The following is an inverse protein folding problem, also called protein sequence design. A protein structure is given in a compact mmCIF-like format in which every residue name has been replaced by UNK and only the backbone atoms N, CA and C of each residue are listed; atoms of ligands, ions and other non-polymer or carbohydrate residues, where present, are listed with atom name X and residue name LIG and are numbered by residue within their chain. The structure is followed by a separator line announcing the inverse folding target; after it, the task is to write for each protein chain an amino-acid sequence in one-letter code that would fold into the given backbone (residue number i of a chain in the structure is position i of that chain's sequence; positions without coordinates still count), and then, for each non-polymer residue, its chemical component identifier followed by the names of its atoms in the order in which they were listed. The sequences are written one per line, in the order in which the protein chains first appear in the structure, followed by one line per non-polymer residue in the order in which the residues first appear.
data_IF_846170458489
#
_entry.id   IF_846170458489
#
_cell.length_a   1.000
_cell.length_b   1.000
_cell.length_c   1.000
_cell.angle_alpha   90.00
_cell.angle_beta   90.00
_cell.angle_gamma   90.00
#
_symmetry.space_group_name_H-M   'P 1'
#
loop_
_entity.id
_entity.type
_entity.pdbx_description
1 polymer ?
#
# COMPACT_ATOMS: atom_id res chain seq x y z
N UNK A 1 12.03 -15.43 -2.06
CA UNK A 1 11.87 -16.50 -1.73
C UNK A 1 10.44 -17.16 -1.84
N UNK A 2 10.60 -17.64 -2.76
CA UNK A 2 9.25 -18.31 -3.59
C UNK A 2 8.89 -19.26 -2.69
N UNK A 3 8.49 -19.73 -1.42
CA UNK A 3 7.66 -21.07 -0.77
C UNK A 3 6.37 -21.13 -1.08
N UNK A 4 6.70 -22.55 -1.30
CA UNK A 4 5.18 -23.52 -2.00
C UNK A 4 4.23 -23.81 -0.16
N UNK A 5 2.71 -24.18 -0.52
CA UNK A 5 2.34 -24.11 0.42
C UNK A 5 2.34 -25.38 1.51
N UNK A 6 2.97 -26.30 0.26
CA UNK A 6 3.16 -27.63 1.63
C UNK A 6 4.71 -26.99 2.24
N UNK A 7 5.50 -26.54 1.83
CA UNK A 7 6.19 -25.74 2.69
C UNK A 7 5.70 -24.72 3.77
N UNK A 8 4.55 -23.97 3.55
CA UNK A 8 4.07 -22.68 4.96
C UNK A 8 3.24 -23.48 5.49
N UNK A 9 2.80 -25.52 4.99
CA UNK A 9 1.89 -26.11 6.07
C UNK A 9 2.80 -26.72 6.53
N UNK A 10 4.19 -26.96 6.62
CA UNK A 10 5.68 -27.40 7.88
C UNK A 10 6.22 -26.55 8.39
N UNK A 11 5.72 -24.97 8.49
CA UNK A 11 6.78 -23.92 8.88
C UNK A 11 5.37 -23.27 9.51
N UNK A 12 5.17 -22.88 11.19
CA UNK A 12 5.05 -21.68 11.49
C UNK A 12 5.54 -20.27 11.29
N UNK A 13 4.91 -19.49 10.67
CA UNK A 13 5.70 -18.07 10.87
C UNK A 13 5.27 -17.32 11.89
N UNK A 14 5.78 -16.74 13.04
CA UNK A 14 5.45 -15.93 14.11
C UNK A 14 5.78 -14.35 13.71
N UNK A 15 5.73 -13.28 13.05
CA UNK A 15 6.59 -12.60 12.91
C UNK A 15 5.10 -11.46 13.95
N UNK A 16 5.83 -10.51 14.82
CA UNK A 16 5.62 -9.36 15.33
C UNK A 16 5.24 -8.05 15.36
N UNK A 17 4.15 -7.81 14.76
CA UNK A 17 4.26 -6.32 14.49
C UNK A 17 3.11 -5.77 15.24
N UNK A 18 3.41 -4.54 15.94
CA UNK A 18 2.60 -4.12 17.16
C UNK A 18 1.15 -4.26 17.82
N UNK A 19 1.60 -4.96 18.68
CA UNK A 19 0.63 -5.83 19.57
C UNK A 19 0.29 -7.06 19.56
N UNK A 20 -0.05 -7.83 18.41
CA UNK A 20 -0.93 -8.12 17.03
C UNK A 20 -0.12 -9.70 17.54
N UNK A 21 -0.35 -10.72 18.30
CA UNK A 21 0.49 -12.22 17.94
C UNK A 21 -0.76 -13.13 17.63
N UNK A 22 -0.73 -13.38 16.45
CA UNK A 22 -1.65 -14.75 15.69
C UNK A 22 -0.78 -15.57 15.08
N UNK A 23 -1.23 -16.76 15.62
CA UNK A 23 -0.99 -17.75 15.35
C UNK A 23 -1.26 -18.59 14.47
N UNK A 24 -0.66 -19.51 13.31
CA UNK A 24 -1.34 -20.57 12.30
C UNK A 24 -0.96 -22.23 12.62
N UNK A 25 -1.99 -22.64 12.48
CA UNK A 25 -1.53 -23.99 12.66
C UNK A 25 -2.39 -24.96 11.33
N UNK A 26 -1.34 -25.39 10.20
CA UNK A 26 -1.62 -26.24 9.82
C UNK A 26 -1.06 -27.55 10.66
N UNK A 27 -2.61 -28.61 10.47
CA UNK A 27 -1.95 -29.90 11.34
C UNK A 27 -0.10 -30.69 10.92
N UNK A 28 0.13 -30.29 10.25
CA UNK A 28 1.39 -30.67 9.60
C UNK A 28 2.54 -30.08 9.89
N UNK A 29 2.57 -28.61 10.73
CA UNK A 29 3.68 -27.99 11.60
C UNK A 29 4.69 -28.55 11.78
N UNK A 30 5.96 -28.91 11.45
CA UNK A 30 7.32 -29.16 12.20
C UNK A 30 8.04 -28.54 12.77
N UNK A 31 7.84 -27.08 12.10
CA UNK A 31 8.83 -25.96 12.74
C UNK A 31 8.05 -24.56 13.38
N UNK A 32 8.61 -23.83 14.29
CA UNK A 32 8.17 -22.76 14.53
C UNK A 32 9.10 -21.51 14.65
N UNK A 33 9.09 -20.81 13.14
CA UNK A 33 9.98 -19.39 12.80
C UNK A 33 9.41 -18.67 14.13
N UNK A 34 10.16 -17.24 14.76
CA UNK A 34 9.41 -16.36 16.06
C UNK A 34 10.74 -15.34 15.83
N UNK A 35 9.76 -13.88 15.80
CA UNK A 35 10.38 -12.59 15.53
C UNK A 35 11.75 -12.75 16.66
N UNK A 36 11.70 -13.06 17.89
CA UNK A 36 12.25 -12.23 18.99
C UNK A 36 12.07 -13.68 19.90
N UNK A 37 13.17 -13.70 20.58
CA UNK A 37 13.27 -14.43 22.20
C UNK A 37 11.45 -13.52 23.27
N UNK A 38 11.97 -12.60 23.26
CA UNK A 38 10.89 -12.00 24.02
C UNK A 38 9.71 -12.61 23.65
N UNK A 39 9.19 -12.50 22.33
CA UNK A 39 8.18 -12.81 21.79
C UNK A 39 8.00 -14.17 22.20
N UNK A 40 8.47 -15.06 21.32
CA UNK A 40 8.58 -16.34 21.99
C UNK A 40 8.27 -16.52 23.30
N UNK A 41 9.15 -15.71 24.64
CA UNK A 41 9.04 -16.08 25.97
C UNK A 41 7.49 -15.88 26.35
N UNK A 42 6.88 -15.12 25.93
CA UNK A 42 5.70 -14.22 25.80
C UNK A 42 4.33 -15.63 25.45
N UNK A 43 4.38 -16.23 24.74
CA UNK A 43 4.01 -17.29 23.89
C UNK A 43 3.86 -18.51 24.91
N UNK A 44 5.32 -18.69 24.73
CA UNK A 44 6.04 -20.03 25.42
C UNK A 44 4.89 -21.14 26.30
N UNK A 45 4.55 -20.61 27.29
CA UNK A 45 3.48 -21.27 28.10
C UNK A 45 2.42 -21.64 28.33
N UNK A 46 1.37 -20.64 27.13
CA UNK A 46 0.47 -20.95 26.47
C UNK A 46 0.49 -21.74 24.85
N UNK A 47 1.56 -21.90 24.78
CA UNK A 47 1.87 -22.24 22.95
C UNK A 47 2.07 -23.70 22.95
N UNK A 48 3.47 -24.24 23.41
CA UNK A 48 4.29 -25.14 23.37
C UNK A 48 3.70 -26.16 23.77
N UNK A 49 2.79 -26.57 24.72
CA UNK A 49 1.43 -27.70 24.61
C UNK A 49 0.87 -27.93 24.02
N UNK A 50 0.70 -27.25 22.64
CA UNK A 50 -0.27 -26.92 21.80
C UNK A 50 0.56 -27.47 20.63
N UNK A 51 1.32 -27.40 20.27
CA UNK A 51 2.06 -27.37 19.00
C UNK A 51 3.21 -28.84 18.76
N UNK A 52 3.64 -28.93 17.94
CA UNK A 52 3.94 -30.53 17.74
C UNK A 52 5.46 -30.09 16.81
N UNK A 53 5.95 -29.10 17.56
CA UNK A 53 7.23 -28.51 16.87
C UNK A 53 8.14 -29.61 17.03
N UNK A 54 9.37 -29.98 16.04
CA UNK A 54 10.47 -30.53 15.84
C UNK A 54 11.31 -29.40 16.08
N UNK A 55 11.32 -28.34 15.80
CA UNK A 55 12.56 -27.86 15.81
C UNK A 55 11.74 -25.81 16.49
N UNK A 56 12.43 -24.65 16.45
CA UNK A 56 12.37 -23.44 16.18
C UNK A 56 13.49 -22.70 15.90
N UNK A 57 12.83 -21.45 15.23
CA UNK A 57 13.87 -21.03 14.54
C UNK A 57 13.91 -19.58 15.28
N UNK A 58 14.80 -18.59 15.35
CA UNK A 58 14.75 -17.36 16.05
C UNK A 58 14.90 -16.34 14.85
N UNK A 59 13.55 -15.69 14.44
CA UNK A 59 15.08 -14.62 13.28
C UNK A 59 15.94 -13.42 13.79
N UNK A 60 15.52 -13.21 14.81
CA UNK A 60 16.30 -11.70 15.56
C UNK A 60 17.01 -12.35 17.19
N UNK A 61 17.37 -11.89 17.88
CA UNK A 61 18.69 -12.10 18.85
C UNK A 61 18.90 -13.24 19.27
N UNK A 62 18.98 -13.52 20.53
CA UNK A 62 20.13 -14.76 21.36
C UNK A 62 19.55 -15.77 21.88
N UNK A 63 19.97 -16.79 21.13
CA UNK A 63 19.20 -18.12 22.39
C UNK A 63 19.34 -18.06 23.90
N UNK A 64 20.28 -17.44 24.31
CA UNK A 64 20.76 -17.72 25.73
C UNK A 64 19.06 -16.60 26.33
N UNK A 65 18.63 -15.66 25.37
CA UNK A 65 17.43 -14.52 25.98
C UNK A 65 16.72 -15.67 25.94
N UNK A 66 16.27 -16.86 25.61
CA UNK A 66 15.54 -17.85 25.89
C UNK A 66 14.90 -18.26 27.70
N UNK A 67 13.80 -18.41 27.81
CA UNK A 67 13.63 -18.98 28.91
C UNK A 67 13.46 -20.49 29.06
N UNK A 68 13.93 -20.75 29.90
CA UNK A 68 15.08 -22.16 30.03
C UNK A 68 13.55 -23.52 30.35
N UNK A 69 12.80 -22.71 31.23
CA UNK A 69 11.86 -24.11 31.31
C UNK A 69 10.82 -24.39 30.20
N UNK A 70 10.49 -23.60 28.92
CA UNK A 70 9.73 -23.58 27.83
C UNK A 70 9.98 -24.41 27.27
N UNK A 71 11.08 -24.95 26.77
CA UNK A 71 11.88 -25.54 25.76
C UNK A 71 12.72 -26.81 25.68
N UNK A 72 12.91 -27.10 26.86
CA UNK A 72 13.60 -28.53 27.70
C UNK A 72 13.83 -29.45 26.60
N UNK A 73 13.20 -29.75 25.50
CA UNK A 73 13.36 -30.54 23.99
C UNK A 73 13.00 -30.35 23.06
N UNK A 74 12.97 -29.38 22.71
CA UNK A 74 12.89 -28.44 21.17
C UNK A 74 14.03 -27.64 20.78
N UNK A 75 15.02 -28.08 19.78
CA UNK A 75 16.20 -27.95 19.37
C UNK A 75 15.43 -26.05 18.84
N UNK A 76 16.93 -25.58 19.16
CA UNK A 76 16.60 -23.74 19.21
C UNK A 76 17.53 -23.44 17.69
N UNK A 77 17.42 -22.92 16.96
CA UNK A 77 17.84 -22.22 15.49
C UNK A 77 18.28 -20.94 15.89
N UNK A 78 18.95 -20.13 15.71
CA UNK A 78 18.99 -18.60 14.94
C UNK A 78 19.30 -18.55 14.11
N UNK A 79 19.05 -17.19 13.29
CA UNK A 79 19.16 -16.86 11.76
C UNK A 79 20.46 -17.09 11.43
N UNK A 80 21.72 -17.18 11.91
CA UNK A 80 23.74 -17.34 11.48
C UNK A 80 23.59 -19.17 11.69
N UNK A 81 23.04 -19.94 12.38
CA UNK A 81 22.80 -21.35 12.62
C UNK A 81 22.55 -21.88 11.22
N UNK A 82 21.29 -21.24 10.91
CA UNK A 82 20.11 -21.80 9.91
C UNK A 82 21.10 -21.08 8.16
N UNK A 83 21.78 -19.85 8.26
CA UNK A 83 22.41 -19.68 7.17
C UNK A 83 24.15 -21.26 7.03
N UNK A 84 24.34 -21.35 8.48
CA UNK A 84 25.69 -22.36 8.67
C UNK A 84 25.10 -23.51 7.70
N UNK A 85 24.06 -23.97 8.29
CA UNK A 85 23.02 -25.48 7.85
C UNK A 85 22.83 -25.33 6.37
N UNK A 86 22.61 -24.15 5.87
CA UNK A 86 22.17 -23.92 4.44
C UNK A 86 23.56 -23.68 3.83
N UNK A 87 24.71 -23.40 4.04
CA UNK A 87 25.81 -23.67 3.44
C UNK A 87 26.78 -24.83 3.34
N UNK A 88 26.63 -25.48 4.48
CA UNK A 88 27.21 -27.01 4.50
C UNK A 88 26.61 -27.40 3.82
N UNK A 89 24.64 -27.69 3.73
CA UNK A 89 24.02 -28.58 2.71
C UNK A 89 24.61 -28.39 1.31
N UNK A 90 24.22 -27.29 0.78
CA UNK A 90 24.19 -26.52 -0.50
C UNK A 90 25.94 -27.46 -0.99
N UNK A 91 26.92 -27.46 0.10
CA UNK A 91 28.04 -27.40 -0.45
C UNK A 91 28.28 -29.26 -0.43
N UNK A 92 27.78 -29.67 0.19
CA UNK A 92 27.60 -31.61 0.61
C UNK A 92 26.79 -31.59 -1.02
N UNK A 93 26.09 -31.02 -1.24
CA UNK A 93 24.75 -31.10 -2.56
C UNK A 93 25.85 -30.84 -3.78
N UNK A 94 26.66 -30.55 -3.59
CA UNK A 94 27.38 -29.40 -5.01
C UNK A 94 28.84 -30.68 -5.05
N UNK A 95 29.19 -31.44 -4.41
CA UNK A 95 29.99 -32.77 -4.13
C UNK A 95 29.37 -33.85 -4.30
N UNK A 96 27.84 -34.58 -4.68
CA UNK A 96 27.34 -35.17 -4.60
C UNK A 96 26.82 -35.55 -6.27
N UNK A 97 27.93 -36.42 -6.74
CA UNK A 97 27.75 -36.31 -8.05
C UNK A 97 26.14 -37.52 -8.93
N UNK A 98 25.72 -37.98 -7.66
CA UNK A 98 24.81 -39.31 -7.83
C UNK A 98 23.79 -38.92 -6.76
N UNK A 99 24.06 -38.39 -5.90
CA UNK A 99 22.68 -37.97 -5.07
C UNK A 99 21.88 -37.19 -5.10
N UNK A 100 22.18 -35.99 -6.21
CA UNK A 100 21.25 -35.04 -6.42
C UNK A 100 19.84 -35.13 -7.18
N UNK A 101 19.18 -36.51 -6.79
CA UNK A 101 17.96 -36.44 -6.82
C UNK A 101 16.82 -37.09 -5.74
N UNK A 102 17.67 -36.82 -4.49
CA UNK A 102 16.78 -37.14 -3.16
C UNK A 102 16.20 -35.76 -2.83
N UNK A 103 16.80 -34.69 -3.08
CA UNK A 103 16.04 -33.02 -3.05
C UNK A 103 15.17 -32.55 -3.96
N UNK A 104 14.23 -33.40 -4.36
CA UNK A 104 13.36 -32.91 -5.50
C UNK A 104 12.34 -31.69 -4.94
N UNK A 105 12.51 -30.94 -4.83
CA UNK A 105 11.84 -29.92 -4.70
C UNK A 105 10.63 -29.86 -5.32
N UNK A 106 9.45 -30.05 -4.86
CA UNK A 106 8.21 -30.17 -4.79
C UNK A 106 7.64 -29.18 -5.95
N UNK A 107 7.62 -29.19 -7.25
CA UNK A 107 7.52 -27.93 -8.45
C UNK A 107 6.34 -26.49 -7.95
N UNK A 108 6.69 -25.67 -7.50
CA UNK A 108 5.41 -24.43 -6.78
C UNK A 108 4.38 -24.57 -8.51
N UNK A 109 2.87 -24.53 -7.62
CA UNK A 109 2.20 -24.03 -8.89
C UNK A 109 1.93 -22.78 -8.23
N UNK A 110 1.22 -21.99 -9.26
CA UNK A 110 0.07 -20.71 -9.15
C UNK A 110 -0.74 -20.97 -7.84
N UNK A 111 -1.56 -21.94 -7.71
CA UNK A 111 -2.99 -22.28 -7.00
C UNK A 111 -2.14 -22.76 -5.43
N UNK A 112 -0.46 -23.00 -5.53
CA UNK A 112 -0.21 -22.79 -3.92
C UNK A 112 -0.21 -21.48 -3.47
N UNK A 113 -0.76 -21.66 -1.75
CA UNK A 113 -0.72 -20.36 -1.48
C UNK A 113 0.64 -20.35 -0.72
N UNK A 114 0.84 -18.91 -0.95
CA UNK A 114 1.76 -18.18 -1.06
C UNK A 114 2.35 -17.29 0.14
N UNK A 115 1.28 -16.88 1.18
CA UNK A 115 1.21 -15.69 2.17
C UNK A 115 -0.43 -16.17 2.59
N UNK A 116 -0.15 -16.11 4.12
CA UNK A 116 -1.26 -15.94 4.82
C UNK A 116 -1.11 -14.04 5.35
N UNK A 117 -1.95 -13.73 5.63
CA UNK A 117 -2.38 -11.58 5.52
C UNK A 117 -3.40 -11.70 6.59
N UNK A 118 -3.14 -11.57 7.74
CA UNK A 118 -3.87 -11.18 8.46
C UNK A 118 -4.95 -9.63 8.33
N UNK A 119 -6.04 -10.00 8.95
CA UNK A 119 -6.95 -8.76 8.90
C UNK A 119 -7.75 -8.62 9.88
N UNK A 120 -7.91 -7.32 10.91
CA UNK A 120 -8.50 -7.41 11.77
C UNK A 120 -10.08 -7.66 11.63
N UNK A 121 -10.86 -7.46 11.17
CA UNK A 121 -12.31 -7.69 10.63
C UNK A 121 -13.65 -7.41 11.92
N UNK A 122 -14.06 -6.89 11.46
CA UNK A 122 -15.61 -6.68 12.53
C UNK A 122 -15.75 -7.73 13.54
N UNK A 123 -14.70 -8.57 13.60
CA UNK A 123 -15.29 -9.92 14.40
C UNK A 123 -14.22 -9.18 15.87
N UNK A 124 -13.25 -8.96 15.67
CA UNK A 124 -12.26 -8.29 16.76
C UNK A 124 -11.23 -9.66 16.99
N UNK A 125 -11.33 -10.68 16.32
CA UNK A 125 -10.65 -12.08 16.41
C UNK A 125 -9.99 -11.73 14.44
N UNK A 126 -8.66 -11.65 14.44
CA UNK A 126 -7.98 -11.62 13.27
C UNK A 126 -8.15 -12.90 13.12
N UNK A 127 -8.14 -12.50 11.32
CA UNK A 127 -8.42 -13.90 10.28
C UNK A 127 -7.33 -13.71 9.11
N UNK A 128 -6.64 -15.39 9.20
CA UNK A 128 -5.57 -15.49 8.69
C UNK A 128 -6.22 -15.54 6.71
N UNK A 129 -6.42 -14.37 5.58
CA UNK A 129 -6.62 -14.36 4.48
C UNK A 129 -5.64 -15.16 3.63
N UNK A 130 -5.81 -16.34 3.08
CA UNK A 130 -4.66 -17.05 1.84
C UNK A 130 -4.90 -17.00 0.80
N UNK A 131 -3.22 -16.37 0.34
CA UNK A 131 -3.36 -15.67 -0.91
C UNK A 131 -2.13 -17.16 -1.26
N UNK A 132 -2.84 -16.90 -2.86
CA UNK A 132 -2.08 -17.70 -3.92
C UNK A 132 -0.86 -17.10 -4.23
N UNK A 133 0.32 -17.46 -4.87
CA UNK A 133 0.84 -16.88 -6.34
C UNK A 133 -0.07 -16.49 -7.30
N UNK A 134 -1.05 -17.37 -7.65
CA UNK A 134 -1.71 -16.45 -8.79
C UNK A 134 -2.52 -15.40 -8.35
N UNK A 135 -3.06 -15.34 -6.83
CA UNK A 135 -4.04 -13.92 -6.45
C UNK A 135 -2.50 -12.79 -6.80
N UNK A 136 -1.76 -13.29 -5.79
CA UNK A 136 0.15 -11.92 -6.14
C UNK A 136 0.03 -11.40 -7.18
N UNK A 137 0.61 -12.61 -8.00
CA UNK A 137 0.91 -12.36 -9.79
C UNK A 137 -0.05 -11.66 -10.57
N UNK A 138 -1.68 -12.01 -10.55
CA UNK A 138 -2.74 -11.13 -10.49
C UNK A 138 -3.03 -9.90 -10.54
N UNK A 139 -2.50 -9.44 -9.42
CA UNK A 139 -2.49 -7.88 -8.69
C UNK A 139 -0.87 -7.24 -9.90
N UNK A 140 0.19 -7.44 -9.36
CA UNK A 140 1.26 -6.73 -10.53
C UNK A 140 1.13 -7.02 -11.54
N UNK A 141 0.23 -7.70 -12.41
CA UNK A 141 -0.47 -7.86 -14.00
C UNK A 141 -0.95 -6.63 -14.15
N UNK A 142 -2.04 -6.23 -13.42
CA UNK A 142 -3.06 -5.24 -14.00
C UNK A 142 -2.78 -3.93 -13.27
N UNK A 143 -2.10 -3.98 -12.42
CA UNK A 143 -1.69 -2.51 -11.85
C UNK A 143 -1.73 -1.25 -12.20
N UNK A 144 -0.34 -2.43 -13.81
CA UNK A 144 -0.05 -1.06 -15.00
C UNK A 144 -1.43 -0.20 -15.19
N UNK A 145 -2.40 -0.85 -15.49
CA UNK A 145 -3.69 0.19 -15.96
C UNK A 145 -3.89 1.61 -14.98
N UNK A 146 -3.66 1.14 -13.79
CA UNK A 146 -3.65 2.01 -12.69
C UNK A 146 -2.47 2.91 -12.65
N UNK A 147 -1.49 2.46 -13.01
CA UNK A 147 0.09 3.17 -12.19
C UNK A 147 0.87 2.56 -13.43
N UNK A 148 0.85 3.78 -14.62
CA UNK A 148 1.40 3.24 -15.50
C UNK A 148 3.10 3.87 -15.53
N UNK A 149 3.52 3.05 -14.49
CA UNK A 149 4.97 2.58 -14.60
C UNK A 149 6.06 2.49 -15.29
N UNK A 150 7.27 3.31 -15.43
CA UNK A 150 8.34 3.02 -16.35
C UNK A 150 9.29 2.86 -15.58
N UNK A 151 10.85 2.27 -15.92
CA UNK A 151 11.98 2.37 -15.58
C UNK A 151 12.68 3.54 -14.12
N UNK A 152 13.07 3.54 -13.95
CA UNK A 152 13.73 4.91 -13.28
C UNK A 152 12.77 5.81 -12.71
N UNK A 153 11.13 5.50 -12.82
CA UNK A 153 10.23 5.75 -11.60
C UNK A 153 10.70 5.84 -10.40
N UNK A 154 10.57 6.65 -9.10
CA UNK A 154 10.01 7.33 -7.80
C UNK A 154 9.15 6.90 -7.33
N UNK A 155 8.92 5.49 -6.58
CA UNK A 155 7.93 5.60 -5.63
C UNK A 155 8.13 5.90 -3.76
N UNK A 156 7.30 6.81 -3.42
CA UNK A 156 7.49 7.36 -2.31
C UNK A 156 6.10 6.13 -1.64
N UNK A 157 6.61 5.22 -0.62
CA UNK A 157 5.50 4.45 -0.28
C UNK A 157 5.61 4.45 1.32
N UNK A 158 4.17 4.33 2.14
CA UNK A 158 4.07 4.86 3.36
C UNK A 158 3.71 4.29 4.48
N UNK A 159 2.90 2.73 3.96
CA UNK A 159 2.16 1.69 4.00
C UNK A 159 3.50 0.93 4.76
N UNK A 160 2.99 -0.31 5.63
CA UNK A 160 4.17 -0.92 5.58
C UNK A 160 3.67 -2.46 4.45
N UNK A 161 4.89 -3.30 4.56
CA UNK A 161 5.08 -4.51 3.38
C UNK A 161 3.91 -5.32 3.77
N UNK A 162 3.46 -5.35 5.24
CA UNK A 162 2.81 -6.53 5.83
C UNK A 162 1.08 -6.81 5.54
N UNK A 163 0.95 -5.08 4.53
CA UNK A 163 -0.39 -4.78 4.59
C UNK A 163 -0.74 -5.25 3.01
N UNK A 164 -1.62 -5.96 2.47
CA UNK A 164 -1.77 -6.35 1.07
C UNK A 164 -2.00 -5.19 0.13
N UNK A 165 -2.45 -3.90 0.07
CA UNK A 165 -2.34 -3.00 -0.43
C UNK A 165 -0.56 -2.72 -0.93
N UNK A 166 -0.04 -2.57 0.11
CA UNK A 166 1.44 -2.07 0.12
C UNK A 166 2.06 -3.22 -1.02
N UNK A 167 2.31 -4.46 -0.21
CA UNK A 167 2.59 -5.60 -0.60
C UNK A 167 2.85 -5.94 -2.19
N UNK A 168 1.49 -5.31 -2.16
CA UNK A 168 0.97 -5.65 -3.94
C UNK A 168 1.64 -4.26 -4.66
N UNK A 169 1.93 -3.21 -4.36
CA UNK A 169 2.25 -1.92 -4.84
C UNK A 169 4.26 -2.68 -4.83
N UNK A 170 4.83 -2.82 -3.89
CA UNK A 170 5.95 -2.98 -3.63
C UNK A 170 6.47 -4.12 -4.70
N UNK A 171 5.48 -5.37 -4.96
CA UNK A 171 5.88 -6.39 -5.94
C UNK A 171 6.10 -5.78 -6.92
N UNK A 172 4.94 -5.40 -7.63
CA UNK A 172 4.86 -4.23 -8.84
C UNK A 172 5.90 -3.12 -9.11
N UNK A 173 6.34 -2.55 -8.09
CA UNK A 173 7.34 -1.44 -8.24
C UNK A 173 8.78 -2.22 -8.74
N UNK A 174 9.29 -3.71 -8.10
CA UNK A 174 10.45 -4.09 -7.90
C UNK A 174 10.35 -5.24 -9.53
N UNK A 175 9.20 -5.16 -10.02
CA UNK A 175 8.83 -5.76 -11.21
C UNK A 175 9.25 -4.73 -12.95
N UNK A 176 8.99 -3.63 -12.51
CA UNK A 176 9.22 -2.53 -13.15
C UNK A 176 10.66 -1.60 -13.25
N UNK A 177 11.17 -2.34 -12.72
CA UNK A 177 12.90 -1.95 -12.35
C UNK A 177 12.59 -0.03 -11.62
N UNK A 178 11.68 0.09 -11.20
CA UNK A 178 11.56 1.76 -10.56
C UNK A 178 12.40 1.64 -8.96
N UNK A 179 12.35 2.89 -8.56
CA UNK A 179 13.13 3.04 -7.22
C UNK A 179 11.80 3.26 -6.21
N UNK A 180 11.96 2.37 -5.01
CA UNK A 180 10.89 2.13 -4.15
C UNK A 180 11.68 3.15 -2.85
N UNK A 181 11.18 4.00 -2.11
CA UNK A 181 11.63 5.04 -1.25
C UNK A 181 10.34 4.93 -0.12
N UNK A 182 11.49 4.09 0.93
CA UNK A 182 10.25 3.71 2.33
C UNK A 182 9.98 5.26 3.05
N UNK A 183 9.02 5.72 3.99
CA UNK A 183 8.80 7.12 4.49
C UNK A 183 7.58 6.81 5.57
N UNK A 184 7.49 7.83 6.45
CA UNK A 184 6.71 7.64 7.23
C UNK A 184 5.95 8.90 7.65
N UNK A 185 5.01 8.99 8.06
CA UNK A 185 4.42 10.47 8.41
C UNK A 185 5.22 11.87 9.18
N UNK A 186 6.13 11.38 10.00
CA UNK A 186 6.87 12.10 10.60
C UNK A 186 8.13 12.74 9.42
N UNK A 187 8.33 11.87 8.11
CA UNK A 187 9.64 12.06 7.61
C UNK A 187 9.38 12.84 6.28
N UNK A 188 7.67 12.43 5.81
CA UNK A 188 6.80 12.61 4.60
C UNK A 188 7.33 13.91 4.16
N UNK A 189 7.09 15.04 4.66
CA UNK A 189 7.58 16.56 3.77
C UNK A 189 8.90 16.53 3.64
N UNK A 190 9.93 15.84 4.20
CA UNK A 190 11.45 16.17 4.08
C UNK A 190 11.45 14.62 2.79
N UNK A 191 11.01 13.81 2.95
CA UNK A 191 11.46 13.16 1.71
C UNK A 191 10.73 13.41 0.77
N UNK A 192 9.52 13.91 0.33
CA UNK A 192 8.70 14.39 -0.54
C UNK A 192 9.63 15.31 -1.14
N UNK A 193 10.55 16.39 -0.08
CA UNK A 193 11.89 16.97 -0.97
C UNK A 193 12.77 17.08 -1.28
N UNK A 194 13.28 16.00 -0.51
CA UNK A 194 14.79 15.19 -0.92
C UNK A 194 14.42 14.24 -2.24
N UNK A 195 13.42 13.16 -2.32
CA UNK A 195 13.41 12.45 -3.55
C UNK A 195 12.27 13.04 -4.54
N UNK A 196 11.39 13.85 -4.25
CA UNK A 196 10.89 14.30 -5.66
C UNK A 196 10.10 13.43 -5.64
N UNK A 197 9.07 12.42 -5.79
CA UNK A 197 8.40 10.81 -6.41
C UNK A 197 7.28 11.29 -7.23
N UNK A 198 8.01 10.64 -8.64
CA UNK A 198 6.89 10.38 -9.66
C UNK A 198 5.08 9.74 -8.80
N UNK A 199 5.26 9.04 -8.05
CA UNK A 199 3.94 8.12 -7.57
C UNK A 199 4.24 8.11 -6.14
N UNK A 200 3.12 8.37 -5.34
CA UNK A 200 3.03 8.22 -3.60
C UNK A 200 1.63 7.31 -3.35
N UNK A 201 2.27 6.05 -3.35
CA UNK A 201 1.49 5.10 -2.36
C UNK A 201 0.82 5.28 -0.92
N UNK A 202 -0.33 5.75 -0.91
CA UNK A 202 -0.75 5.96 0.81
C UNK A 202 -2.34 5.85 1.07
N UNK A 203 -2.71 5.79 2.42
CA UNK A 203 -4.17 6.44 2.58
C UNK A 203 -4.45 7.34 2.78
N UNK A 204 -5.79 7.59 2.72
CA UNK A 204 -6.44 8.81 2.79
C UNK A 204 -5.91 9.79 4.42
N UNK A 205 -6.29 9.56 5.29
CA UNK A 205 -4.99 10.27 6.58
C UNK A 205 -3.83 11.02 6.17
N UNK A 206 -3.05 10.47 5.03
CA UNK A 206 -1.64 10.98 4.81
C UNK A 206 -2.07 12.55 4.01
N UNK A 207 -2.84 11.95 3.04
CA UNK A 207 -3.73 13.14 2.28
C UNK A 207 -4.47 14.29 2.75
N UNK A 208 -4.68 14.08 3.58
CA UNK A 208 -5.57 15.09 4.90
C UNK A 208 -4.39 15.81 5.90
N UNK A 209 -3.69 14.75 6.23
CA UNK A 209 -2.29 15.34 7.08
C UNK A 209 -1.64 16.67 6.19
N UNK A 210 -1.08 16.19 5.01
CA UNK A 210 -0.63 17.05 3.71
C UNK A 210 -1.45 18.40 3.50
N UNK A 211 -2.56 17.98 3.66
CA UNK A 211 -4.19 19.17 3.33
C UNK A 211 -3.86 20.18 4.09
N UNK A 212 -4.04 19.22 5.32
CA UNK A 212 -3.80 20.45 6.51
C UNK A 212 -2.94 21.18 6.91
N UNK A 213 -1.68 20.25 6.20
CA UNK A 213 -0.36 21.45 6.59
C UNK A 213 -0.05 22.72 5.34
N UNK A 214 -0.56 22.91 4.26
CA UNK A 214 -0.79 23.39 3.75
C UNK A 214 -1.58 24.50 3.78
N UNK A 215 -3.30 23.95 4.57
CA UNK A 215 -3.95 24.82 5.07
C UNK A 215 -3.64 25.68 6.31
N UNK A 216 -2.64 25.11 7.51
CA UNK A 216 -1.61 26.02 8.07
C UNK A 216 -0.74 27.37 7.55
N UNK A 217 -0.02 26.73 6.52
CA UNK A 217 1.19 27.19 6.21
C UNK A 217 0.28 28.53 5.43
N UNK A 218 -0.57 28.42 4.77
CA UNK A 218 -1.70 29.56 3.92
C UNK A 218 -2.21 30.17 5.15
N UNK A 219 -2.95 29.95 6.19
CA UNK A 219 -3.48 30.62 7.32
C UNK A 219 -2.17 31.57 8.52
N UNK A 220 -1.05 30.96 8.52
CA UNK A 220 -0.45 31.65 9.21
C UNK A 220 1.13 32.99 8.46
N UNK A 221 0.39 32.53 6.71
CA UNK A 221 0.83 33.92 5.84
C UNK A 221 0.24 35.16 6.32
N UNK A 222 0.60 36.37 5.92
CA UNK A 222 0.25 37.71 5.93
C UNK A 222 -1.43 37.52 5.30
N UNK A 223 -2.43 38.21 5.76
CA UNK A 223 -3.79 38.92 5.81
C UNK A 223 -3.62 38.78 4.05
N UNK A 224 -2.91 39.82 3.08
CA UNK A 224 -3.26 39.47 2.22
C UNK A 224 -2.94 38.56 1.22
N UNK A 225 -1.16 37.93 1.26
CA UNK A 225 -1.52 36.30 0.93
C UNK A 225 -2.26 35.49 0.89
N UNK A 226 -3.16 35.23 2.29
CA UNK A 226 -3.94 34.88 2.52
C UNK A 226 -5.36 34.88 1.86
N UNK A 227 -5.65 36.12 1.63
CA UNK A 227 -6.88 36.21 0.81
C UNK A 227 -6.14 36.15 -0.85
N UNK A 228 -5.13 36.75 -1.30
CA UNK A 228 -4.80 36.00 -2.66
C UNK A 228 -4.83 34.47 -2.84
N UNK A 229 -4.83 33.79 -1.96
CA UNK A 229 -4.68 32.23 -2.06
C UNK A 229 -5.70 31.36 -1.94
N UNK A 230 -6.97 32.01 -1.01
CA UNK A 230 -7.97 31.64 -0.52
C UNK A 230 -8.61 31.96 -2.19
N UNK A 231 -8.40 33.35 -2.51
CA UNK A 231 -9.46 33.60 -3.81
C UNK A 231 -9.10 32.68 -4.95
N UNK A 232 -7.49 32.60 -5.25
CA UNK A 232 -6.80 31.71 -5.80
C UNK A 232 -7.17 30.13 -6.17
N UNK A 233 -7.37 29.99 -4.90
CA UNK A 233 -8.14 28.39 -4.81
C UNK A 233 -9.48 28.09 -5.07
N UNK A 234 -10.27 29.03 -4.81
CA UNK A 234 -11.97 28.79 -5.51
C UNK A 234 -11.94 29.31 -6.12
N UNK A 235 -11.12 29.88 -7.26
CA UNK A 235 -11.22 29.96 -9.05
C UNK A 235 -10.71 28.82 -9.39
N UNK A 236 -9.16 27.91 -8.68
CA UNK A 236 -9.11 26.68 -9.43
C UNK A 236 -10.53 25.67 -9.09
N UNK A 237 -10.78 25.69 -7.84
CA UNK A 237 -11.87 24.06 -7.57
C UNK A 237 -13.12 25.31 -8.42
N UNK A 238 -13.90 26.07 -8.86
CA UNK A 238 -14.56 26.78 -9.37
C UNK A 238 -14.35 25.88 -11.01
N UNK A 239 -13.08 26.37 -11.62
CA UNK A 239 -12.55 25.86 -13.10
C UNK A 239 -12.71 24.69 -13.01
N UNK A 240 -12.26 23.90 -12.41
CA UNK A 240 -12.34 22.45 -12.26
C UNK A 240 -13.62 21.28 -12.34
N UNK A 241 -14.43 22.22 -11.40
CA UNK A 241 -15.52 21.87 -11.49
C UNK A 241 -16.02 21.99 -12.86
N UNK A 242 -15.73 23.26 -13.49
CA UNK A 242 -16.45 23.71 -14.85
C UNK A 242 -15.94 23.18 -15.72
N UNK A 243 -14.76 22.17 -15.91
CA UNK A 243 -13.76 21.18 -16.34
C UNK A 243 -14.41 20.12 -16.49
N UNK A 244 -14.82 19.57 -15.48
CA UNK A 244 -15.20 17.97 -15.57
C UNK A 244 -16.69 17.73 -15.84
N UNK A 245 -17.10 19.01 -15.89
CA UNK A 245 -18.68 19.28 -16.61
C UNK A 245 -18.37 18.65 -18.02
N UNK A 246 -17.96 19.85 -18.49
CA UNK A 246 -17.95 19.55 -20.05
C UNK A 246 -17.13 18.28 -20.44
N UNK A 247 -16.44 17.75 -19.79
CA UNK A 247 -15.80 16.76 -19.91
C UNK A 247 -16.21 15.18 -19.54
N UNK A 248 -17.18 15.29 -18.64
CA UNK A 248 -18.09 14.37 -18.91
C UNK A 248 -17.36 13.31 -17.71
N UNK A 249 -16.79 13.82 -17.06
CA UNK A 249 -16.21 12.99 -15.81
C UNK A 249 -16.61 13.98 -14.22
N UNK A 250 -18.29 14.29 -14.46
CA UNK A 250 -18.93 14.21 -13.06
C UNK A 250 -19.94 13.35 -13.61
N UNK A 251 -19.99 12.69 -11.66
CA UNK A 251 -21.34 11.45 -10.96
C UNK A 251 -22.33 12.68 -10.58
N UNK A 252 -23.08 12.57 -11.22
CA UNK A 252 -24.16 13.03 -10.58
C UNK A 252 -25.36 12.30 -9.68
N UNK A 253 -25.78 12.46 -8.73
CA UNK A 253 -26.50 11.38 -7.70
C UNK A 253 -27.54 11.82 -7.82
N UNK A 254 -28.30 12.82 -9.01
CA UNK A 254 -29.60 12.32 -9.43
C UNK A 254 -30.26 11.27 -9.87
N UNK A 255 -31.28 10.54 -9.36
CA UNK A 255 -31.74 9.51 -10.34
C UNK A 255 -32.60 10.24 -11.52
N UNK A 256 -32.66 11.29 -11.60
CA UNK A 256 -33.67 11.83 -13.34
C UNK A 256 -32.25 12.17 -14.26
N UNK A 257 -32.18 11.48 -15.17
CA UNK A 257 -30.95 11.95 -16.10
C UNK A 257 -31.48 13.26 -16.70
N UNK A 258 -31.14 14.65 -17.23
CA UNK A 258 -31.24 15.36 -17.42
C UNK A 258 -31.68 14.98 -19.08
N UNK A 259 -32.94 16.01 -19.65
CA UNK A 259 -32.96 15.81 -20.61
C UNK A 259 -31.06 16.18 -21.84
N UNK A 260 -31.58 15.86 -22.74
CA UNK A 260 -30.21 15.63 -23.59
C UNK A 260 -29.51 17.06 -23.90
N UNK A 261 -30.87 18.35 -24.15
CA UNK A 261 -30.89 19.11 -24.39
C UNK A 261 -30.34 20.48 -23.05
N UNK A 262 -30.95 19.81 -21.78
CA UNK A 262 -30.36 20.35 -20.72
C UNK A 262 -29.22 20.22 -20.26
N UNK A 263 -28.54 19.06 -20.56
CA UNK A 263 -27.13 18.81 -20.79
C UNK A 263 -26.08 19.51 -21.31
N UNK A 264 -26.42 19.44 -22.62
CA UNK A 264 -25.89 19.87 -23.93
C UNK A 264 -25.77 22.11 -23.15
N UNK A 265 -26.80 21.71 -22.80
CA UNK A 265 -26.70 23.51 -22.23
C UNK A 265 -25.99 24.04 -21.23
N UNK A 266 -25.80 23.01 -20.06
CA UNK A 266 -25.16 22.60 -19.43
C UNK A 266 -23.30 22.53 -19.61
N UNK A 267 -23.22 21.66 -20.65
CA UNK A 267 -21.42 21.48 -20.86
C UNK A 267 -21.37 22.85 -21.38
N UNK A 268 -22.18 23.30 -22.56
CA UNK A 268 -21.65 24.44 -23.26
C UNK A 268 -21.34 25.63 -22.33
N UNK A 269 -22.34 26.01 -21.25
CA UNK A 269 -22.36 27.21 -20.35
C UNK A 269 -20.75 26.72 -19.47
N UNK A 270 -20.78 25.11 -18.96
CA UNK A 270 -19.48 24.80 -18.16
C UNK A 270 -18.38 25.69 -19.13
N UNK A 271 -18.11 25.38 -20.19
CA UNK A 271 -17.08 25.30 -21.00
C UNK A 271 -17.27 27.00 -21.40
N UNK A 272 -17.73 27.59 -21.15
CA UNK A 272 -17.73 29.43 -21.15
C UNK A 272 -17.19 29.65 -19.79
N UNK A 273 -17.33 28.93 -19.02
CA UNK A 273 -16.86 29.57 -17.28
C UNK A 273 -15.65 29.39 -16.99
N UNK A 274 -15.31 27.83 -17.72
CA UNK A 274 -14.04 27.34 -17.64
C UNK A 274 -13.22 28.32 -18.73
N UNK A 275 -13.44 28.41 -19.47
CA UNK A 275 -12.73 29.53 -20.25
C UNK A 275 -12.61 31.03 -19.94
N UNK A 276 -13.43 31.50 -19.02
CA UNK A 276 -13.33 32.69 -18.23
C UNK A 276 -12.46 32.32 -17.30
N UNK A 277 -12.23 31.47 -16.67
CA UNK A 277 -11.51 31.09 -15.34
C UNK A 277 -10.18 30.74 -15.62
N UNK A 278 -9.85 29.98 -16.78
CA UNK A 278 -8.43 29.49 -17.38
C UNK A 278 -7.44 30.43 -17.11
N UNK A 279 -7.26 31.85 -17.44
CA UNK A 279 -6.28 32.56 -17.70
C UNK A 279 -5.73 32.61 -15.72
N UNK A 280 -6.99 33.00 -14.84
CA UNK A 280 -6.90 32.99 -13.37
C UNK A 280 -6.26 31.91 -12.78
N UNK A 281 -6.61 31.00 -13.64
CA UNK A 281 -6.20 29.46 -12.80
C UNK A 281 -5.25 29.42 -13.51
N UNK A 282 -4.36 29.79 -14.56
CA UNK A 282 -2.75 29.56 -14.94
C UNK A 282 -2.17 30.54 -14.33
N UNK A 283 -2.83 31.43 -14.16
CA UNK A 283 -1.96 32.83 -12.94
C UNK A 283 -1.81 31.92 -11.62
N UNK A 284 -2.81 31.40 -11.03
CA UNK A 284 -2.69 30.11 -9.90
C UNK A 284 -1.55 29.33 -9.76
N UNK A 285 -1.20 28.40 -10.92
CA UNK A 285 -0.74 27.85 -11.04
C UNK A 285 0.86 28.37 -10.84
N UNK A 286 1.38 29.55 -11.79
CA UNK A 286 2.54 30.03 -11.95
C UNK A 286 3.00 30.92 -10.68
N UNK A 287 1.97 31.54 -9.98
CA UNK A 287 2.34 31.97 -8.44
C UNK A 287 2.65 31.54 -7.26
N UNK A 288 1.32 30.60 -7.22
CA UNK A 288 1.58 29.88 -6.32
C UNK A 288 1.47 28.50 -5.85
N UNK A 289 0.87 27.87 -7.31
CA UNK A 289 1.31 26.22 -7.24
C UNK A 289 2.30 25.44 -7.47
N UNK A 290 3.23 26.18 -8.30
CA UNK A 290 4.65 26.29 -8.76
C UNK A 290 5.27 25.87 -6.86
N UNK A 291 5.14 27.01 -6.18
CA UNK A 291 6.05 26.49 -4.99
C UNK A 291 5.38 25.44 -4.00
N UNK A 292 4.46 25.00 -4.37
CA UNK A 292 3.39 23.86 -3.57
C UNK A 292 4.11 22.46 -4.47
N UNK A 293 4.07 23.01 -5.77
CA UNK A 293 4.50 21.77 -6.49
C UNK A 293 5.77 21.31 -5.91
N UNK A 294 7.40 22.29 -5.86
CA UNK A 294 8.58 21.95 -5.72
C UNK A 294 8.62 21.16 -4.09
N UNK A 295 7.75 21.83 -3.36
CA UNK A 295 7.58 21.32 -2.03
C UNK A 295 6.58 19.82 -1.79
N UNK A 296 5.96 19.86 -2.23
CA UNK A 296 5.33 17.99 -2.74
C UNK A 296 6.12 17.43 -3.47
N UNK A 297 6.32 17.85 -4.42
CA UNK A 297 7.65 17.10 -5.45
C UNK A 297 6.58 15.40 -6.59
N UNK A 298 5.08 15.49 -6.16
CA UNK A 298 4.58 14.14 -6.76
C UNK A 298 4.28 14.83 -8.31
N UNK A 299 5.42 14.37 -8.98
CA UNK A 299 4.99 14.60 -10.73
C UNK A 299 4.12 13.95 -11.64
N UNK A 300 3.89 12.60 -11.19
CA UNK A 300 3.04 11.82 -11.88
C UNK A 300 1.45 11.65 -11.08
N UNK A 301 0.90 10.99 -9.96
CA UNK A 301 0.17 10.61 -9.22
C UNK A 301 0.61 10.21 -8.09
N UNK A 302 -0.62 10.92 -6.87
CA UNK A 302 -0.65 10.34 -5.61
C UNK A 302 -1.99 9.14 -5.86
N UNK A 303 -1.49 7.68 -5.47
CA UNK A 303 -2.40 6.52 -5.15
C UNK A 303 -2.84 6.83 -3.43
N UNK A 304 -4.60 6.61 -3.26
CA UNK A 304 -5.24 6.30 -2.27
C UNK A 304 -5.77 5.32 -2.02
N UNK A 305 -5.83 4.13 -1.01
CA UNK A 305 -6.43 3.22 -0.67
C UNK A 305 -6.55 2.74 0.38
N UNK A 306 -6.86 1.73 1.11
CA UNK A 306 -6.88 1.07 2.43
C UNK A 306 -8.44 2.17 3.54
N UNK A 307 -8.85 3.04 2.55
CA UNK A 307 -9.90 4.05 3.10
C UNK A 307 -10.59 5.23 2.28
N UNK A 308 -11.68 5.37 2.82
CA UNK A 308 -12.26 6.61 2.36
C UNK A 308 -11.36 8.18 1.85
N UNK A 309 -11.36 8.69 0.63
CA UNK A 309 -10.98 9.94 0.51
C UNK A 309 -12.13 10.80 0.76
N UNK A 310 -11.82 11.77 1.64
CA UNK A 310 -12.98 13.07 2.09
C UNK A 310 -12.52 13.94 0.36
N UNK A 311 -14.13 14.03 -0.17
CA UNK A 311 -14.38 14.17 -1.07
C UNK A 311 -13.57 16.32 -1.52
N UNK A 312 -13.44 16.89 -0.26
CA UNK A 312 -12.89 17.99 -0.09
C UNK A 312 -11.83 18.04 -0.16
N UNK A 313 -10.69 17.07 0.37
CA UNK A 313 -8.74 16.53 0.38
C UNK A 313 -8.96 16.53 -1.44
N UNK A 314 -9.20 15.25 -1.92
CA UNK A 314 -10.17 14.75 -3.72
C UNK A 314 -9.64 16.11 -4.16
N UNK A 315 -11.24 17.17 -4.36
CA UNK A 315 -11.08 18.28 -4.99
C UNK A 315 -10.13 19.35 -4.32
N UNK A 316 -9.42 19.29 -3.63
CA UNK A 316 -8.31 20.57 -3.14
C UNK A 316 -7.18 20.42 -4.25
N UNK A 317 -6.55 18.77 -3.65
CA UNK A 317 -5.82 18.42 -4.69
C UNK A 317 -5.38 18.31 -6.56
N UNK A 318 -6.67 18.01 -6.77
CA UNK A 318 -7.17 18.58 -8.32
C UNK A 318 -7.18 20.10 -8.45
N UNK A 319 -7.30 20.91 -7.62
CA UNK A 319 -7.54 22.51 -7.65
C UNK A 319 -6.38 22.84 -7.57
N UNK A 320 -5.11 22.25 -6.92
CA UNK A 320 -3.52 22.73 -7.31
C UNK A 320 -3.13 21.82 -8.13
N UNK A 321 -3.26 21.11 -8.74
CA UNK A 321 -2.51 20.24 -10.21
C UNK A 321 -2.34 18.71 -9.71
N UNK A 322 -2.11 18.66 -8.73
CA UNK A 322 -1.65 17.16 -7.67
C UNK A 322 -2.64 15.97 -8.21
N UNK A 323 -2.67 15.01 -9.76
CA UNK A 323 -3.47 13.93 -9.81
C UNK A 323 -3.68 12.63 -8.66
N UNK A 324 -4.74 12.96 -8.07
CA UNK A 324 -5.07 11.97 -6.82
C UNK A 324 -5.96 10.80 -7.23
N UNK A 325 -5.59 9.62 -7.57
CA UNK A 325 -6.54 8.10 -7.70
C UNK A 325 -6.75 7.87 -6.74
N UNK A 326 -7.95 6.95 -6.31
CA UNK A 326 -8.40 6.58 -5.29
C UNK A 326 -8.72 4.91 -5.34
N UNK A 327 -8.38 4.09 -5.11
CA UNK A 327 -8.30 2.19 -5.23
C UNK A 327 -9.30 1.99 -3.98
N UNK A 328 -9.86 1.13 -4.24
CA UNK A 328 -10.96 0.14 -3.85
C UNK A 328 -10.42 -1.15 -3.53
N UNK A 329 -10.06 -2.24 -2.75
CA UNK A 329 -9.78 -3.29 -2.72
C UNK A 329 -9.89 -3.51 -0.82
N UNK A 330 -10.31 -4.91 -1.18
CA UNK A 330 -9.96 -5.62 0.61
C UNK A 330 -8.93 -6.98 0.22
N UNK A 331 -8.12 -7.51 1.33
CA UNK A 331 -7.22 -8.56 1.29
C UNK A 331 -8.01 -9.92 0.93
N UNK A 332 -8.86 -9.95 1.40
CA UNK A 332 -9.83 -11.26 0.69
C UNK A 332 -10.32 -11.43 -0.55
N UNK A 333 -10.44 -9.93 -1.22
CA UNK A 333 -10.64 -10.47 -2.75
C UNK A 333 -9.52 -10.52 -4.06
N UNK A 334 -9.25 -8.86 -3.54
CA UNK A 334 -8.04 -8.00 -4.18
C UNK A 334 -7.56 -6.99 -3.85
N UNK A 335 -6.73 -6.47 -3.43
CA UNK A 335 -5.76 -5.16 -2.45
C UNK A 335 -6.17 -3.83 -3.51
N UNK A 336 -6.69 -4.39 -4.66
CA UNK A 336 -6.91 -3.56 -5.98
C UNK A 336 -8.15 -3.80 -6.99
N UNK A 337 -9.46 -4.07 -6.07
CA UNK A 337 -10.61 -4.52 -7.12
C UNK A 337 -11.12 -3.69 -8.27
N UNK A 338 -11.28 -2.30 -7.90
CA UNK A 338 -10.93 -1.25 -8.66
C UNK A 338 -10.11 0.27 -8.41
N UNK A 339 -9.64 0.89 -8.96
CA UNK A 339 -9.22 2.10 -9.19
C UNK A 339 -9.41 3.11 -9.98
N UNK A 340 -9.38 4.09 -9.75
CA UNK A 340 -9.57 5.45 -10.76
C UNK A 340 -7.72 5.34 -11.73
N UNK A 341 -8.09 5.46 -12.97
CA UNK A 341 -6.81 5.22 -14.16
C UNK A 341 -6.52 6.72 -14.14
N UNK A 342 -5.32 6.50 -14.94
CA UNK A 342 -5.07 8.15 -15.34
C UNK A 342 -5.65 8.75 -16.17
N UNK A 343 -6.23 8.16 -17.49
CA UNK A 343 -6.90 8.44 -18.59
C UNK A 343 -8.51 9.05 -18.11
N UNK A 344 -8.82 7.97 -16.71
CA UNK A 344 -10.43 8.61 -16.47
C UNK A 344 -10.55 8.46 -14.92
N UNK A 345 -10.77 9.64 -14.33
CA UNK A 345 -10.03 9.94 -13.24
C UNK A 345 -11.46 10.68 -12.65
N UNK A 346 -12.59 9.81 -12.57
CA UNK A 346 -13.77 10.61 -12.03
C UNK A 346 -13.86 10.22 -10.54
N UNK A 347 -14.00 11.50 -9.74
CA UNK A 347 -14.28 11.96 -8.58
C UNK A 347 -15.44 11.03 -7.95
N UNK A 348 -15.48 10.21 -6.67
CA UNK A 348 -16.25 9.30 -6.45
C UNK A 348 -17.10 8.14 -7.14
N UNK A 349 -15.80 7.44 -8.22
CA UNK A 349 -16.47 6.95 -8.70
C UNK A 349 -15.87 5.74 -7.63
N UNK A 350 -14.66 4.95 -6.76
CA UNK A 350 -14.63 4.32 -6.34
C UNK A 350 -14.13 4.81 -4.66
N UNK A 351 -14.83 3.76 -3.91
CA UNK A 351 -13.80 3.83 -2.72
C UNK A 351 -14.95 5.07 -2.02
N UNK A 352 -16.27 5.34 -2.26
CA UNK A 352 -17.36 6.34 -1.12
C UNK A 352 -17.51 5.49 -0.09
N UNK A 353 -17.24 3.88 0.22
CA UNK A 353 -17.50 3.46 1.72
C UNK A 353 -16.01 2.77 1.56
N UNK A 354 -15.67 3.01 2.77
CA UNK A 354 -14.71 2.04 3.03
C UNK A 354 -15.16 1.68 4.08
N UNK A 355 -14.95 0.21 3.67
CA UNK A 355 -14.75 -0.88 5.49
C UNK A 355 -13.67 -0.58 5.39
N UNK A 356 -12.53 -0.32 6.72
CA UNK A 356 -11.25 -0.39 7.17
C UNK A 356 -11.94 -1.88 7.45
N UNK A 357 -10.17 -2.64 7.25
CA UNK A 357 -9.99 -4.02 7.51
C UNK A 357 -9.49 -4.29 9.23
#
# INVERSE_FOLDING_TARGET
MLMRYNFLQRYLFLLSCYDMTLLFFPHHSIALVVDSPQFFNRLAESFISRINARFIVLLWGDKSSLNSKAVMDIPVYDYNDITVLGRENRNALCYSSEQGRQGVFEAITPEDVATLIYTSGTSGTPKGVMLTHRNLLHQINNMWEIVPAVPGDRFLSMLPPWHAYERSAEYFIFTHGAQQIYSSVKYLKADLQKYQPHYVFSVPLVYETLYSSIQRQISSSSRARKTVALALIKISLLYMEAKKIFEGTVLSNNPVKPSSISYMFNCLWARIVAALLWPLHNLAKMLFYKKIHSTVGISKAAISGGGSLPMHVDKFFEAIGIKVQNGYGLTETSPAVAARRPFCNVRGSTGVYAFID
#
